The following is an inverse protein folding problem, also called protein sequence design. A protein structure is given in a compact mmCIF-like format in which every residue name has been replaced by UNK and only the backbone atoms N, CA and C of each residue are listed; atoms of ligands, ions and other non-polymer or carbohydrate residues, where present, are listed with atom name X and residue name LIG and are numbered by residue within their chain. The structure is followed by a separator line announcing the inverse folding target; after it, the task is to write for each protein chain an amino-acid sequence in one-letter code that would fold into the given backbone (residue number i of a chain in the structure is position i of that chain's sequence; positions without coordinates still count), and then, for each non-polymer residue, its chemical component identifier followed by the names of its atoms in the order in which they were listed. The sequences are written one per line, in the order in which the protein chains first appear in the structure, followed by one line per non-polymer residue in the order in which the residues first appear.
data_IF_788842680518
#
_entry.id   IF_788842680518
#
_cell.length_a   1.000
_cell.length_b   1.000
_cell.length_c   1.000
_cell.angle_alpha   90.00
_cell.angle_beta   90.00
_cell.angle_gamma   90.00
#
_symmetry.space_group_name_H-M   'P 1'
#
loop_
_entity.id
_entity.type
_entity.pdbx_description
1 polymer ?
#
# COMPACT_ATOMS: atom_id res chain seq x y z
N UNK A 1 -9.11 38.88 9.22
CA UNK A 1 -7.98 39.58 8.58
C UNK A 1 -8.90 40.86 8.33
N UNK A 2 -7.59 41.71 8.52
CA UNK A 2 -8.31 42.88 7.31
C UNK A 2 -7.40 43.42 6.44
N UNK A 3 -6.20 42.39 6.20
CA UNK A 3 -5.25 42.57 5.75
C UNK A 3 -5.80 42.21 4.23
N UNK A 4 -5.48 42.70 3.09
CA UNK A 4 -5.77 42.33 1.63
C UNK A 4 -4.61 42.80 0.95
N UNK A 5 -4.59 41.85 0.16
CA UNK A 5 -3.09 42.24 -1.00
C UNK A 5 -3.53 41.78 -2.17
N UNK A 6 -3.34 42.42 -3.33
CA UNK A 6 -3.94 42.59 -4.81
C UNK A 6 -2.45 42.57 -5.33
N UNK A 7 -2.55 41.90 -6.38
CA UNK A 7 -1.72 41.86 -7.90
C UNK A 7 -2.33 41.81 -9.10
N UNK A 8 -2.22 43.49 -9.67
CA UNK A 8 -2.75 43.68 -11.12
C UNK A 8 -1.87 42.74 -12.31
N UNK A 9 -2.65 42.73 -13.84
CA UNK A 9 -1.72 42.67 -14.80
C UNK A 9 -0.46 43.98 -15.49
N UNK A 10 -0.96 44.84 -14.75
CA UNK A 10 -0.33 46.01 -15.07
C UNK A 10 0.37 45.86 -13.95
N UNK A 11 0.91 46.10 -13.19
CA UNK A 11 2.11 45.85 -12.83
C UNK A 11 2.10 46.43 -11.19
N UNK A 12 0.59 46.78 -11.14
CA UNK A 12 0.42 47.11 -9.54
C UNK A 12 0.57 46.25 -8.16
N UNK A 13 1.59 45.91 -7.24
CA UNK A 13 1.40 45.14 -6.36
C UNK A 13 0.40 46.28 -5.12
N UNK A 14 -0.25 45.78 -4.59
CA UNK A 14 -1.04 46.17 -3.46
C UNK A 14 -1.21 45.77 -2.17
N UNK A 15 -1.28 46.81 -0.86
CA UNK A 15 -1.85 46.08 0.11
C UNK A 15 -2.55 47.10 1.09
N UNK A 16 -3.52 46.25 1.68
CA UNK A 16 -4.29 47.00 3.03
C UNK A 16 -4.06 46.54 3.91
N UNK A 17 -4.38 47.09 5.17
CA UNK A 17 -4.58 46.64 6.37
C UNK A 17 -5.59 46.51 7.51
N UNK A 18 -6.23 47.98 6.61
CA UNK A 18 -7.45 48.28 6.90
C UNK A 18 -9.16 47.92 6.56
N UNK A 19 -8.99 46.72 5.79
CA UNK A 19 -10.23 46.48 5.14
C UNK A 19 -10.18 47.43 4.08
N UNK A 20 -9.48 47.48 3.19
CA UNK A 20 -9.67 48.26 1.76
C UNK A 20 -10.06 49.68 1.85
N UNK A 21 -9.86 50.66 3.10
CA UNK A 21 -10.32 52.25 3.36
C UNK A 21 -9.35 52.77 3.07
N UNK A 22 -7.90 52.22 3.19
CA UNK A 22 -6.75 52.96 2.28
C UNK A 22 -5.64 51.64 1.83
N UNK A 23 -4.89 51.95 0.89
CA UNK A 23 -3.77 50.94 0.11
C UNK A 23 -2.74 51.87 -0.06
N UNK A 24 -2.01 50.81 0.15
CA UNK A 24 -0.78 51.71 -0.15
C UNK A 24 -0.03 50.74 -1.65
N UNK A 25 0.65 51.55 -2.46
CA UNK A 25 1.32 50.88 -3.34
C UNK A 25 2.63 50.59 -3.26
N UNK A 26 3.28 49.51 -3.62
CA UNK A 26 4.51 48.84 -3.28
C UNK A 26 5.44 48.26 -5.00
N UNK A 27 4.64 48.57 -5.42
CA UNK A 27 5.61 48.13 -6.88
C UNK A 27 7.00 48.65 -7.01
N UNK A 28 7.26 49.63 -6.59
CA UNK A 28 8.40 50.53 -6.60
C UNK A 28 9.59 50.17 -5.71
N UNK A 29 8.89 49.41 -4.64
CA UNK A 29 9.82 48.53 -3.40
C UNK A 29 10.63 46.90 -4.05
N UNK A 30 10.18 46.45 -5.39
CA UNK A 30 10.90 45.43 -6.02
C UNK A 30 11.80 45.57 -5.98
N UNK A 31 12.93 45.02 -5.69
CA UNK A 31 14.70 45.48 -6.38
C UNK A 31 14.74 44.83 -7.40
N UNK A 32 14.88 45.13 -8.87
CA UNK A 32 15.45 44.90 -9.69
C UNK A 32 13.80 44.25 -10.54
N UNK A 33 12.68 44.44 -9.92
CA UNK A 33 11.49 43.89 -10.79
C UNK A 33 11.49 44.93 -12.36
N UNK A 34 11.26 44.48 -13.35
CA UNK A 34 11.01 44.94 -14.47
C UNK A 34 9.35 45.92 -14.56
N UNK A 35 9.63 47.20 -15.39
CA UNK A 35 8.36 48.05 -14.73
C UNK A 35 7.34 47.42 -15.61
N UNK A 36 5.83 47.20 -15.15
CA UNK A 36 4.78 47.10 -15.94
C UNK A 36 4.86 45.62 -16.20
N UNK A 37 5.12 44.65 -15.27
CA UNK A 37 5.04 43.18 -15.40
C UNK A 37 4.57 42.62 -14.41
N UNK A 38 3.41 42.18 -14.92
CA UNK A 38 2.28 41.22 -14.30
C UNK A 38 2.80 40.47 -13.40
N UNK A 39 2.19 40.78 -12.40
CA UNK A 39 1.89 40.22 -10.62
C UNK A 39 0.96 38.97 -11.21
N UNK A 40 1.84 37.83 -11.25
CA UNK A 40 1.50 36.51 -11.56
C UNK A 40 0.57 36.08 -10.33
N UNK A 41 0.92 35.81 -9.09
CA UNK A 41 0.44 35.41 -7.70
C UNK A 41 0.94 36.39 -6.48
N UNK A 42 0.33 36.34 -5.65
CA UNK A 42 0.64 36.93 -4.12
C UNK A 42 -0.03 36.07 -2.90
N UNK A 43 0.91 35.44 -2.33
CA UNK A 43 0.84 34.33 -0.84
C UNK A 43 0.94 35.02 0.10
N UNK A 44 -0.06 35.63 0.69
CA UNK A 44 0.42 36.02 2.17
C UNK A 44 0.70 34.75 2.90
N UNK A 45 1.65 34.91 3.96
CA UNK A 45 2.07 33.94 4.55
C UNK A 45 0.85 33.30 5.74
N UNK A 46 0.80 32.13 5.25
CA UNK A 46 -0.30 31.72 6.89
C UNK A 46 0.40 31.56 8.32
N UNK A 47 1.06 31.62 8.27
CA UNK A 47 2.69 31.30 9.20
C UNK A 47 3.10 32.48 10.30
N UNK A 48 3.03 33.56 9.50
CA UNK A 48 3.42 34.90 9.86
C UNK A 48 2.86 35.99 9.50
N UNK A 49 2.48 36.76 10.01
CA UNK A 49 1.48 38.35 9.65
C UNK A 49 2.84 39.20 8.97
N UNK A 50 2.61 39.81 7.77
CA UNK A 50 3.43 40.66 7.35
C UNK A 50 4.11 40.20 6.36
N UNK A 51 4.43 39.11 6.48
CA UNK A 51 5.07 38.06 5.41
C UNK A 51 4.34 37.50 4.62
N UNK A 52 4.72 37.69 2.70
CA UNK A 52 4.25 37.58 1.70
C UNK A 52 5.07 37.21 0.34
N UNK A 53 5.17 36.19 -0.38
CA UNK A 53 5.15 36.34 -1.44
C UNK A 53 5.06 36.40 -2.80
N UNK A 54 5.61 37.21 -3.99
CA UNK A 54 5.00 37.49 -4.87
C UNK A 54 5.90 36.77 -6.11
N UNK A 55 5.17 36.61 -6.80
CA UNK A 55 5.69 36.21 -8.28
C UNK A 55 5.64 37.00 -9.59
N UNK A 56 6.40 37.91 -10.43
CA UNK A 56 5.74 38.41 -11.49
C UNK A 56 6.00 37.67 -12.78
N UNK A 57 5.44 37.91 -13.90
CA UNK A 57 5.19 37.04 -15.19
C UNK A 57 5.56 38.23 -16.11
N UNK A 58 6.74 38.36 -16.85
CA UNK A 58 7.08 38.73 -18.20
C UNK A 58 7.11 38.39 -19.37
N UNK A 59 6.44 37.14 -19.26
CA UNK A 59 6.70 36.58 -21.04
C UNK A 59 5.92 37.41 -21.78
N UNK A 60 4.45 37.81 -21.74
CA UNK A 60 4.76 38.52 -22.75
C UNK A 60 4.81 39.71 -23.38
N UNK A 61 6.07 40.09 -22.30
CA UNK A 61 7.18 41.20 -23.20
C UNK A 61 8.91 40.83 -23.10
N UNK A 62 8.18 39.38 -23.74
CA UNK A 62 9.34 38.62 -24.26
C UNK A 62 10.75 38.29 -23.08
N UNK A 63 10.55 38.41 -21.85
CA UNK A 63 10.76 37.97 -20.51
C UNK A 63 10.71 36.75 -19.93
N UNK A 64 11.40 35.71 -20.07
CA UNK A 64 11.23 34.47 -19.60
C UNK A 64 11.82 33.89 -18.05
N UNK A 65 12.37 35.15 -17.52
CA UNK A 65 13.00 34.94 -16.78
C UNK A 65 12.14 34.69 -14.97
N UNK A 66 11.99 34.36 -14.20
CA UNK A 66 11.84 33.99 -12.64
C UNK A 66 11.60 34.90 -12.02
N UNK A 67 11.05 35.62 -11.75
CA UNK A 67 10.99 36.62 -10.81
C UNK A 67 9.56 36.28 -9.33
N UNK A 68 10.87 35.83 -8.14
CA UNK A 68 10.18 35.56 -6.47
C UNK A 68 10.54 36.76 -6.03
N UNK A 69 9.66 37.28 -5.19
CA UNK A 69 9.90 37.96 -4.26
C UNK A 69 9.20 38.12 -2.37
N UNK A 70 9.86 38.20 -1.60
CA UNK A 70 9.62 37.86 -0.23
C UNK A 70 9.94 39.45 0.16
N UNK A 71 8.66 39.44 1.33
CA UNK A 71 8.61 40.33 2.55
C UNK A 71 8.83 39.81 3.59
N UNK A 72 8.42 40.54 4.78
CA UNK A 72 8.59 40.15 6.18
C UNK A 72 7.56 41.53 6.96
N UNK A 73 7.35 42.48 6.71
CA UNK A 73 7.24 43.65 6.97
C UNK A 73 6.12 44.66 6.26
N UNK A 74 5.13 43.27 5.68
CA UNK A 74 3.62 44.39 5.30
C UNK A 74 4.56 44.80 4.08
N UNK A 75 5.56 44.37 3.17
CA UNK A 75 6.06 45.22 1.87
C UNK A 75 6.94 46.19 1.66
N UNK A 76 6.92 46.75 3.36
CA UNK A 76 7.97 48.13 3.38
C UNK A 76 9.04 47.72 2.65
N UNK A 77 9.83 46.05 2.91
CA UNK A 77 10.94 45.61 2.35
C UNK A 77 10.80 44.66 1.64
N UNK A 78 11.62 44.21 0.59
CA UNK A 78 11.45 42.81 -0.90
C UNK A 78 12.89 42.59 -0.36
N UNK A 79 12.81 41.15 -0.45
CA UNK A 79 14.47 40.45 -0.91
C UNK A 79 14.11 39.72 -2.16
N UNK A 80 14.51 39.73 -3.27
CA UNK A 80 13.92 38.97 -4.32
C UNK A 80 14.93 37.81 -4.14
N UNK A 81 14.60 36.90 -4.51
CA UNK A 81 14.94 35.18 -3.94
C UNK A 81 16.01 34.84 -4.63
N UNK A 82 16.72 34.03 -4.42
CA UNK A 82 17.73 33.52 -5.36
C UNK A 82 16.56 32.38 -6.39
N UNK A 83 16.86 32.53 -7.76
CA UNK A 83 15.48 31.66 -8.65
C UNK A 83 16.51 30.73 -9.25
N UNK A 84 18.00 30.21 -8.93
CA UNK A 84 18.72 29.25 -9.53
C UNK A 84 17.87 28.02 -9.13
N UNK A 85 17.12 27.27 -10.53
CA UNK A 85 16.29 25.85 -9.87
C UNK A 85 15.22 25.98 -10.15
N UNK A 86 14.74 27.01 -10.48
CA UNK A 86 13.42 27.47 -10.81
C UNK A 86 13.46 27.52 -12.70
N UNK A 87 13.05 26.99 -13.47
CA UNK A 87 13.06 27.05 -14.65
C UNK A 87 11.89 27.74 -15.67
N UNK A 88 11.98 28.85 -15.96
CA UNK A 88 11.47 29.92 -16.78
C UNK A 88 10.65 30.43 -15.46
N UNK A 89 9.59 31.51 -16.30
CA UNK A 89 8.51 32.68 -15.11
C UNK A 89 7.40 31.84 -14.52
N UNK A 90 7.08 32.31 -13.44
CA UNK A 90 6.51 31.71 -12.39
C UNK A 90 5.28 32.32 -12.59
N UNK A 91 4.11 30.92 -12.41
CA UNK A 91 2.31 31.47 -12.43
C UNK A 91 2.11 31.27 -11.16
N UNK A 92 2.18 30.63 -10.48
CA UNK A 92 1.86 30.74 -8.64
C UNK A 92 3.06 29.92 -7.46
N UNK A 93 2.91 30.89 -6.09
CA UNK A 93 3.80 30.34 -4.94
C UNK A 93 2.52 30.27 -4.29
N UNK A 94 2.94 29.14 -3.18
CA UNK A 94 2.56 28.67 -2.14
C UNK A 94 3.69 28.10 -1.14
N UNK A 95 3.02 29.00 0.07
CA UNK A 95 3.92 28.23 1.40
C UNK A 95 2.72 26.69 1.92
N UNK A 96 3.64 25.72 2.66
CA UNK A 96 2.98 24.64 2.91
C UNK A 96 2.61 24.87 4.17
N UNK A 97 1.46 23.75 4.58
CA UNK A 97 0.55 24.19 5.49
C UNK A 97 1.16 23.84 7.11
N UNK A 98 2.63 23.46 7.22
CA UNK A 98 2.92 23.30 8.39
C UNK A 98 4.25 23.51 7.91
N UNK A 99 4.84 24.09 7.59
CA UNK A 99 6.35 24.29 7.49
C UNK A 99 6.68 25.64 6.68
N UNK A 100 6.70 26.63 7.42
CA UNK A 100 6.78 27.73 6.77
C UNK A 100 7.90 28.13 5.75
N UNK A 101 9.42 27.36 6.14
CA UNK A 101 10.50 26.97 4.53
C UNK A 101 10.33 26.33 3.95
N UNK A 102 8.85 25.72 3.68
CA UNK A 102 8.22 24.54 2.64
C UNK A 102 7.80 25.47 1.94
N UNK A 103 8.61 25.86 0.62
CA UNK A 103 7.93 26.86 -0.84
C UNK A 103 7.46 26.04 -1.65
N UNK A 104 6.59 26.53 -2.75
CA UNK A 104 6.21 25.44 -4.01
C UNK A 104 6.09 26.83 -5.26
N UNK A 105 6.44 26.76 -6.39
CA UNK A 105 6.40 27.71 -7.08
C UNK A 105 5.94 26.77 -8.51
N UNK A 106 5.05 26.64 -8.89
CA UNK A 106 4.44 25.92 -10.57
C UNK A 106 4.87 27.69 -11.44
N UNK A 107 6.14 27.00 -12.62
CA UNK A 107 6.36 28.06 -13.27
C UNK A 107 6.04 27.48 -14.97
N UNK A 108 6.31 27.80 -15.87
CA UNK A 108 6.01 27.32 -17.35
C UNK A 108 6.19 25.92 -17.58
N UNK A 109 7.14 25.08 -16.41
CA UNK A 109 7.65 24.17 -17.14
C UNK A 109 7.73 23.01 -16.29
N UNK A 110 7.20 23.10 -15.29
CA UNK A 110 6.95 22.18 -14.11
C UNK A 110 6.69 23.08 -12.36
N UNK A 111 7.45 22.54 -11.48
CA UNK A 111 7.17 22.42 -10.25
C UNK A 111 8.90 22.65 -9.84
N UNK A 112 8.88 23.71 -8.88
CA UNK A 112 10.12 23.90 -7.84
C UNK A 112 9.86 23.94 -6.23
N UNK A 113 10.70 23.32 -5.55
CA UNK A 113 10.82 23.08 -4.18
C UNK A 113 11.41 24.16 -3.78
N UNK A 114 11.22 25.06 -2.63
CA UNK A 114 12.35 25.02 -1.74
C UNK A 114 12.06 24.82 -0.40
N UNK A 115 13.14 24.27 0.54
CA UNK A 115 13.03 24.21 1.79
C UNK A 115 13.62 24.68 3.00
N UNK A 116 14.01 26.22 2.39
CA UNK A 116 14.77 27.31 3.32
C UNK A 116 14.25 28.72 3.10
N UNK A 117 13.10 28.27 2.42
CA UNK A 117 12.28 29.78 2.76
C UNK A 117 12.60 30.75 1.33
N UNK A 118 12.75 30.24 0.07
CA UNK A 118 12.89 30.52 -0.73
C UNK A 118 14.75 30.94 -1.40
N UNK A 119 15.40 30.54 -0.46
CA UNK A 119 16.84 30.66 -0.69
C UNK A 119 17.79 30.02 -1.62
N UNK A 120 16.84 28.67 -1.90
CA UNK A 120 17.55 27.78 -2.59
C UNK A 120 16.19 26.75 -3.36
N UNK A 121 16.28 26.51 -4.32
CA UNK A 121 15.46 25.84 -5.46
C UNK A 121 15.90 24.90 -6.15
N UNK A 122 15.01 23.27 -6.15
CA UNK A 122 15.05 22.50 -6.46
C UNK A 122 14.29 22.30 -7.61
N UNK A 123 14.49 21.43 -9.00
CA UNK A 123 12.99 21.43 -9.78
C UNK A 123 12.44 19.79 -9.24
N UNK A 124 11.25 20.08 -9.40
CA UNK A 124 10.27 18.49 -8.68
C UNK A 124 10.45 17.73 -10.26
N UNK A 125 11.37 16.78 -10.46
CA UNK A 125 11.52 15.83 -11.87
C UNK A 125 11.00 14.44 -11.31
N UNK A 126 10.09 14.82 -10.49
CA UNK A 126 8.67 12.94 -9.56
C UNK A 126 8.19 12.82 -10.60
N UNK A 127 8.46 12.25 -11.59
CA UNK A 127 7.45 11.57 -12.86
C UNK A 127 6.55 12.80 -13.43
N UNK A 128 6.71 14.37 -12.89
CA UNK A 128 6.29 15.41 -13.64
C UNK A 128 6.65 15.71 -14.80
N UNK A 129 5.76 15.55 -15.75
CA UNK A 129 5.89 16.42 -17.16
C UNK A 129 6.38 17.65 -17.38
N UNK A 130 7.35 18.12 -18.55
CA UNK A 130 7.32 19.34 -18.34
C UNK A 130 6.37 20.19 -19.38
N UNK A 131 5.26 20.68 -17.94
CA UNK A 131 4.53 21.21 -18.61
C UNK A 131 3.98 23.00 -16.94
N UNK A 132 2.88 23.25 -18.27
CA UNK A 132 2.98 24.60 -17.10
C UNK A 132 2.34 24.40 -15.73
N UNK A 133 2.50 24.54 -14.88
CA UNK A 133 2.19 24.46 -13.64
C UNK A 133 1.37 25.60 -13.03
N UNK A 134 -0.35 26.13 -13.56
CA UNK A 134 -0.75 27.48 -12.93
C UNK A 134 -1.43 27.59 -11.56
N UNK A 135 -1.50 26.59 -11.29
CA UNK A 135 -2.07 26.84 -9.96
C UNK A 135 -2.07 25.52 -9.02
N UNK A 136 -1.92 26.00 -7.51
CA UNK A 136 -1.37 24.98 -6.68
C UNK A 136 -2.68 24.84 -5.03
N UNK A 137 -2.69 23.76 -5.05
CA UNK A 137 -3.59 23.58 -3.54
C UNK A 137 -3.20 22.45 -2.15
N UNK A 138 -2.85 22.99 -1.69
CA UNK A 138 -2.74 21.62 -0.22
C UNK A 138 -4.41 21.03 0.05
N UNK A 139 -4.65 19.95 0.13
CA UNK A 139 -5.03 19.36 0.85
C UNK A 139 -4.75 19.20 2.09
N UNK A 140 -5.69 19.34 3.24
CA UNK A 140 -5.20 19.79 4.74
C UNK A 140 -4.93 18.31 5.47
N UNK A 141 -6.03 18.18 4.64
CA UNK A 141 -5.99 16.76 5.54
C UNK A 141 -5.30 15.46 5.02
N UNK A 142 -4.89 14.91 3.87
CA UNK A 142 -4.74 14.14 3.66
C UNK A 142 -3.02 14.29 3.51
N UNK A 143 -2.47 15.66 3.20
CA UNK A 143 -1.33 16.38 2.85
C UNK A 143 -0.89 16.03 1.33
N UNK A 144 -1.87 16.27 0.49
CA UNK A 144 -1.46 16.06 -1.02
C UNK A 144 -1.44 17.57 -1.77
N UNK A 145 -0.54 17.31 -2.45
CA UNK A 145 -0.29 18.86 -3.44
C UNK A 145 -1.24 18.63 -4.10
N UNK A 146 -2.22 19.03 -5.14
CA UNK A 146 -2.99 19.30 -6.29
C UNK A 146 -2.37 20.47 -7.04
N UNK A 147 -2.20 19.78 -8.10
CA UNK A 147 -1.47 20.89 -9.22
C UNK A 147 -2.98 20.72 -10.44
N UNK A 148 -3.42 22.50 -10.54
CA UNK A 148 -3.57 22.33 -12.30
C UNK A 148 -2.95 22.68 -12.90
N UNK A 149 -2.43 21.64 -14.07
CA UNK A 149 -1.18 22.19 -15.47
C UNK A 149 -2.46 22.38 -16.55
N UNK A 150 -1.76 23.51 -17.97
CA UNK A 150 -1.85 23.90 -18.97
C UNK A 150 -2.13 22.47 -19.74
N UNK A 151 -3.57 22.62 -20.09
CA UNK A 151 -3.20 21.09 -20.97
C UNK A 151 -2.80 19.53 -21.11
N UNK A 152 -2.87 19.47 -19.82
CA UNK A 152 -2.42 17.90 -18.92
C UNK A 152 -3.44 17.37 -17.93
N UNK A 153 -4.21 18.43 -17.88
CA UNK A 153 -5.25 18.17 -16.56
C UNK A 153 -4.84 18.33 -15.04
N UNK A 154 -5.08 17.71 -13.69
CA UNK A 154 -4.99 18.02 -12.48
C UNK A 154 -3.54 16.86 -12.19
N UNK A 155 -2.39 16.93 -11.37
CA UNK A 155 -1.56 16.38 -11.30
C UNK A 155 -2.03 16.21 -9.40
N UNK A 156 -1.87 15.13 -8.81
CA UNK A 156 -1.52 15.04 -7.21
C UNK A 156 -0.28 14.68 -6.90
N UNK A 157 0.62 15.11 -6.37
CA UNK A 157 1.55 14.73 -5.35
C UNK A 157 1.01 13.91 -4.32
N UNK A 158 0.37 12.89 -3.68
CA UNK A 158 0.44 12.36 -2.97
C UNK A 158 1.33 12.17 -1.36
N UNK A 159 0.57 12.97 -0.99
CA UNK A 159 1.35 13.63 1.05
C UNK A 159 2.67 13.98 0.76
N UNK A 160 2.67 15.28 0.84
CA UNK A 160 4.20 15.95 0.87
C UNK A 160 4.64 15.92 2.42
N UNK A 161 4.55 15.39 3.51
CA UNK A 161 4.98 14.90 4.44
C UNK A 161 6.28 14.39 4.43
N UNK A 162 6.60 13.72 3.23
CA UNK A 162 8.04 13.36 3.19
C UNK A 162 9.30 14.08 2.84
N UNK A 163 8.54 15.09 2.45
CA UNK A 163 9.08 16.62 1.76
C UNK A 163 9.57 17.60 2.88
N UNK A 164 8.28 17.52 3.72
CA UNK A 164 8.38 18.21 4.92
C UNK A 164 9.66 17.93 5.96
N UNK A 165 9.88 16.18 5.99
CA UNK A 165 10.99 15.94 6.48
C UNK A 165 12.70 15.93 6.06
N UNK A 166 12.49 16.54 5.21
CA UNK A 166 13.99 17.00 3.86
C UNK A 166 14.05 18.10 4.87
N UNK A 167 15.05 18.20 5.88
CA UNK A 167 15.91 19.18 6.77
C UNK A 167 17.20 19.05 6.22
N UNK A 168 18.04 20.02 6.44
CA UNK A 168 19.35 20.76 6.20
C UNK A 168 20.09 19.18 7.04
N UNK A 169 20.06 19.02 7.98
CA UNK A 169 20.44 17.52 9.15
C UNK A 169 20.51 16.45 8.01
N UNK A 170 19.10 15.83 7.62
CA UNK A 170 18.46 14.87 7.10
C UNK A 170 19.34 14.68 4.95
N UNK A 171 19.26 16.01 5.01
CA UNK A 171 19.96 15.62 3.43
C UNK A 171 21.35 15.40 3.62
N UNK A 172 21.53 15.76 4.48
CA UNK A 172 23.59 15.57 5.06
C UNK A 172 23.64 13.96 5.15
N UNK A 173 22.62 13.11 5.51
CA UNK A 173 22.76 11.60 5.99
C UNK A 173 22.85 10.96 4.65
N UNK A 174 23.42 9.89 4.40
CA UNK A 174 23.87 8.82 3.48
C UNK A 174 22.67 8.60 3.17
N UNK A 175 21.81 7.71 4.31
CA UNK A 175 20.62 8.02 4.01
C UNK A 175 19.98 8.22 5.34
N UNK A 176 18.15 8.32 5.15
CA UNK A 176 17.21 8.62 6.43
C UNK A 176 15.92 8.39 6.15
N UNK A 177 14.87 7.95 7.09
CA UNK A 177 13.99 7.62 7.05
C UNK A 177 13.05 9.05 7.12
N UNK A 178 12.09 9.01 5.98
CA UNK A 178 11.34 10.08 6.25
C UNK A 178 10.07 10.02 6.87
N UNK A 179 8.93 10.98 7.25
CA UNK A 179 8.14 10.98 8.02
C UNK A 179 6.80 10.26 6.90
N UNK A 180 6.08 9.82 6.76
CA UNK A 180 4.75 9.86 5.82
C UNK A 180 3.63 10.17 6.82
N UNK A 181 2.63 9.49 5.97
CA UNK A 181 1.29 9.35 6.55
C UNK A 181 0.96 7.80 7.24
N UNK A 182 0.37 7.45 8.01
CA UNK A 182 -0.30 6.21 7.95
C UNK A 182 -0.94 5.99 7.26
N UNK A 183 -0.25 4.47 6.84
CA UNK A 183 -0.93 3.45 5.52
C UNK A 183 -2.41 2.76 5.97
N UNK A 184 -3.59 2.81 5.12
CA UNK A 184 -4.91 2.59 5.56
C UNK A 184 -5.07 1.16 5.17
N UNK A 185 -5.54 -0.20 6.09
CA UNK A 185 -5.89 -0.87 5.82
C UNK A 185 -7.14 -0.91 4.72
N UNK A 186 -7.07 -1.27 3.73
CA UNK A 186 -8.82 -0.87 3.20
C UNK A 186 -9.68 -2.36 2.65
N UNK A 187 -10.70 -2.57 3.07
CA UNK A 187 -11.45 -3.63 2.40
C UNK A 187 -11.50 -3.87 0.90
N UNK A 188 -12.25 -4.52 0.03
CA UNK A 188 -12.82 -4.76 -1.03
C UNK A 188 -13.68 -3.85 -1.74
N UNK A 189 -14.16 -3.01 -2.18
CA UNK A 189 -15.18 -2.44 -2.26
C UNK A 189 -15.61 -2.54 -3.80
N UNK A 190 -16.52 -3.63 -4.18
CA UNK A 190 -16.95 -3.41 -5.44
C UNK A 190 -17.91 -2.54 -5.32
N UNK A 191 -18.38 -1.39 -6.51
CA UNK A 191 -18.91 -0.18 -7.01
C UNK A 191 -19.82 -1.17 -8.15
N UNK A 192 -20.91 -1.65 -7.63
CA UNK A 192 -21.85 -1.90 -8.90
C UNK A 192 -23.00 -0.38 -9.42
N UNK A 193 -21.88 -0.32 -10.38
CA UNK A 193 -22.39 1.02 -10.96
C UNK A 193 -23.74 0.65 -12.68
N UNK A 194 -24.60 1.39 -13.10
CA UNK A 194 -25.33 1.48 -14.34
C UNK A 194 -24.97 2.31 -15.21
N UNK A 195 -23.47 2.45 -15.57
CA UNK A 195 -22.67 3.69 -15.78
C UNK A 195 -23.66 3.90 -17.34
N UNK A 196 -23.80 5.64 -17.75
CA UNK A 196 -24.55 6.13 -18.56
C UNK A 196 -23.06 7.03 -19.32
N UNK A 197 -23.25 7.77 -20.30
CA UNK A 197 -22.21 8.27 -21.44
C UNK A 197 -21.24 8.98 -20.79
N UNK A 198 -21.22 9.42 -19.65
CA UNK A 198 -20.25 10.47 -19.06
C UNK A 198 -19.17 10.14 -17.24
N UNK A 199 -18.88 8.98 -17.31
CA UNK A 199 -18.12 8.70 -16.12
C UNK A 199 -16.57 8.82 -16.45
N UNK A 200 -16.04 9.88 -15.75
CA UNK A 200 -14.54 9.44 -15.18
C UNK A 200 -14.28 9.18 -14.15
N UNK A 201 -13.67 7.54 -14.07
CA UNK A 201 -13.35 7.19 -13.38
C UNK A 201 -11.14 7.63 -13.09
N UNK A 202 -11.07 7.33 -12.26
CA UNK A 202 -9.63 7.34 -11.74
C UNK A 202 -9.12 6.03 -11.38
N UNK A 203 -7.90 6.01 -11.17
CA UNK A 203 -7.41 4.53 -10.21
C UNK A 203 -7.90 5.00 -8.71
N UNK A 204 -7.95 3.84 -8.45
CA UNK A 204 -8.59 3.48 -6.45
C UNK A 204 -6.76 4.03 -6.10
N UNK A 205 -6.39 5.07 -4.63
CA UNK A 205 -5.43 4.65 -4.18
C UNK A 205 -4.69 3.06 -3.92
N UNK A 206 -3.44 3.63 -4.17
CA UNK A 206 -3.01 1.75 -3.56
C UNK A 206 -3.28 1.42 -2.31
N UNK A 207 -3.42 0.04 -2.37
CA UNK A 207 -3.34 -0.94 -1.18
C UNK A 207 -2.29 -0.92 0.13
N UNK A 208 -1.00 -0.47 -0.88
CA UNK A 208 0.17 -1.10 -0.39
C UNK A 208 0.36 -0.09 0.91
N UNK A 209 0.85 -0.41 1.95
CA UNK A 209 1.67 0.39 2.73
C UNK A 209 3.14 0.91 2.22
N UNK A 210 3.02 2.63 2.56
CA UNK A 210 4.18 3.03 1.98
C UNK A 210 5.25 3.58 2.73
N UNK A 211 6.64 3.45 3.36
CA UNK A 211 7.72 4.11 3.60
C UNK A 211 8.66 4.59 2.93
N UNK A 212 9.41 5.93 3.33
CA UNK A 212 9.72 6.72 2.33
C UNK A 212 11.43 6.87 3.40
N UNK A 213 12.38 7.15 2.60
CA UNK A 213 13.57 6.85 2.88
C UNK A 213 14.41 8.19 1.85
N UNK A 214 15.39 9.18 2.31
CA UNK A 214 16.12 10.11 1.40
C UNK A 214 17.33 8.92 1.34
N UNK A 215 18.23 9.47 0.42
CA UNK A 215 19.45 8.89 -0.36
C UNK A 215 20.15 9.79 -0.96
N UNK A 216 21.18 10.63 -0.22
CA UNK A 216 22.58 11.50 -0.51
C UNK A 216 23.30 11.18 -1.71
N UNK A 217 23.44 9.90 -2.18
CA UNK A 217 23.96 9.51 -3.55
C UNK A 217 22.98 8.42 -4.27
N UNK A 218 22.87 8.33 -5.69
CA UNK A 218 22.69 7.24 -5.97
C UNK A 218 23.51 5.93 -5.67
N UNK A 219 22.41 4.78 -5.40
CA UNK A 219 23.14 3.19 -4.96
C UNK A 219 23.34 3.00 -6.92
N UNK A 220 24.94 2.54 -6.34
CA UNK A 220 25.41 1.94 -7.80
C UNK A 220 26.15 0.93 -7.85
N UNK A 221 26.52 0.53 -6.24
CA UNK A 221 27.22 -0.67 -6.24
C UNK A 221 27.23 -1.21 -4.73
N UNK A 222 27.05 -2.85 -5.29
CA UNK A 222 26.48 -3.54 -4.01
C UNK A 222 25.16 -4.18 -3.66
N UNK A 223 24.96 -5.16 -3.29
CA UNK A 223 23.37 -5.31 -2.40
C UNK A 223 23.05 -4.23 -1.77
N UNK A 224 21.91 -3.78 -2.21
CA UNK A 224 21.11 -3.13 -0.87
C UNK A 224 19.79 -4.28 -1.32
N UNK A 225 19.01 -4.03 0.16
CA UNK A 225 17.87 -5.24 0.47
C UNK A 225 16.69 -4.32 1.53
N UNK A 226 15.80 -4.45 1.25
CA UNK A 226 14.77 -3.57 2.03
C UNK A 226 14.08 -5.07 2.46
N UNK A 227 13.83 -5.14 4.09
CA UNK A 227 13.22 -5.56 4.30
C UNK A 227 11.61 -5.16 5.48
N UNK A 228 10.45 -5.65 5.78
CA UNK A 228 10.28 -5.18 6.51
C UNK A 228 9.66 -6.40 7.42
N UNK A 229 9.62 -5.85 9.10
CA UNK A 229 9.73 -6.38 9.84
C UNK A 229 8.60 -6.71 10.66
N UNK A 230 8.42 -7.25 11.76
CA UNK A 230 6.98 -7.12 12.81
C UNK A 230 7.95 -6.72 13.79
N UNK A 231 6.97 -6.47 15.02
CA UNK A 231 7.47 -5.55 16.46
C UNK A 231 8.72 -6.63 17.07
N UNK A 232 8.58 -8.26 16.25
CA UNK A 232 9.08 -8.76 17.85
C UNK A 232 10.58 -9.03 17.04
N UNK A 233 10.37 -8.68 15.33
CA UNK A 233 12.01 -8.46 14.83
C UNK A 233 11.80 -9.78 13.44
N UNK A 234 10.91 -10.17 13.39
CA UNK A 234 10.64 -11.55 12.20
C UNK A 234 9.98 -10.58 10.55
N UNK A 235 11.11 -10.72 10.01
CA UNK A 235 11.22 -10.47 8.53
C UNK A 235 9.62 -11.23 7.81
N UNK A 236 8.84 -10.48 7.54
CA UNK A 236 7.50 -10.53 6.84
C UNK A 236 7.56 -10.26 5.57
N UNK A 237 8.22 -9.81 4.47
CA UNK A 237 8.59 -9.77 3.21
C UNK A 237 9.87 -8.90 2.95
N UNK A 238 10.85 -9.28 2.13
CA UNK A 238 11.91 -8.51 1.40
C UNK A 238 11.51 -7.95 -0.21
N UNK A 239 11.75 -6.88 -0.46
CA UNK A 239 11.15 -5.80 -1.02
C UNK A 239 12.23 -5.43 -1.89
N UNK A 240 12.49 -5.02 -3.10
CA UNK A 240 12.99 -4.43 -4.05
C UNK A 240 13.59 -2.84 -3.58
N UNK A 241 14.73 -2.32 -3.50
CA UNK A 241 15.39 -1.03 -2.91
C UNK A 241 15.28 0.03 -4.06
N UNK A 242 14.69 0.94 -3.95
CA UNK A 242 15.05 2.03 -4.70
C UNK A 242 16.73 2.90 -4.48
N UNK A 243 16.76 2.58 -5.13
CA UNK A 243 18.58 3.08 -5.61
C UNK A 243 18.66 4.22 -5.95
N UNK A 244 17.69 5.41 -6.06
CA UNK A 244 17.63 6.80 -6.90
C UNK A 244 18.49 7.61 -5.56
N UNK A 245 19.35 8.65 -5.92
CA UNK A 245 19.13 10.48 -5.49
C UNK A 245 17.95 10.71 -5.12
N UNK A 246 17.87 11.23 -4.10
CA UNK A 246 16.98 12.17 -3.16
C UNK A 246 15.80 10.75 -3.06
N UNK A 247 14.29 11.27 -2.45
CA UNK A 247 13.37 10.61 -2.01
C UNK A 247 12.74 9.24 -2.61
N UNK A 248 13.02 8.24 -2.12
CA UNK A 248 12.53 6.84 -2.32
C UNK A 248 11.56 6.06 -1.70
N UNK A 249 10.91 5.26 -1.99
CA UNK A 249 9.46 5.01 -1.74
C UNK A 249 9.73 3.18 -1.31
N UNK A 250 9.39 2.52 -0.45
CA UNK A 250 9.33 1.31 -0.13
C UNK A 250 8.07 0.84 -0.68
N UNK A 251 6.87 0.01 -1.42
CA UNK A 251 5.93 -0.43 -1.18
C UNK A 251 5.47 -1.42 -0.83
N UNK A 252 5.04 -1.96 0.44
CA UNK A 252 5.19 -3.16 0.71
C UNK A 252 3.03 -3.47 0.45
N UNK A 253 3.17 -4.83 0.29
CA UNK A 253 1.43 -5.25 0.44
C UNK A 253 1.42 -5.47 2.26
N UNK A 254 0.51 -5.17 2.86
CA UNK A 254 0.13 -5.40 3.75
C UNK A 254 -0.21 -6.61 4.45
N UNK A 255 -0.55 -7.68 3.81
CA UNK A 255 -0.95 -9.05 3.35
C UNK A 255 -0.54 -10.38 3.41
N UNK A 256 -0.67 -11.31 3.92
CA UNK A 256 -0.25 -12.82 3.96
C UNK A 256 -0.36 -13.64 2.81
N UNK A 257 -0.13 -14.48 2.48
CA UNK A 257 -0.35 -15.55 1.63
C UNK A 257 -1.33 -16.31 1.39
N UNK A 258 -2.30 -16.16 0.40
CA UNK A 258 -3.27 -16.82 0.34
C UNK A 258 -3.24 -18.26 1.04
N UNK A 259 -4.37 -18.80 1.82
CA UNK A 259 -4.68 -20.34 2.63
C UNK A 259 -4.30 -20.92 1.37
N UNK A 260 -3.49 -22.13 1.92
CA UNK A 260 -3.80 -23.26 1.14
C UNK A 260 -4.89 -23.61 1.40
N UNK A 261 -5.29 -24.41 -0.31
CA UNK A 261 -6.59 -25.41 -0.43
C UNK A 261 -6.26 -26.57 -0.90
N UNK A 262 -6.81 -28.09 -0.16
CA UNK A 262 -6.62 -29.32 -1.19
C UNK A 262 -6.44 -28.99 -2.64
N UNK A 263 -5.77 -29.32 -3.62
CA UNK A 263 -5.79 -29.56 -5.22
C UNK A 263 -7.48 -30.02 -5.87
N UNK A 264 -8.26 -29.66 -6.56
CA UNK A 264 -9.13 -29.55 -6.87
C UNK A 264 -9.42 -29.60 -8.48
N UNK A 265 -10.18 -29.72 -9.08
CA UNK A 265 -10.42 -29.79 -10.48
C UNK A 265 -11.21 -28.16 -10.32
N UNK A 266 -11.86 -27.40 -9.55
CA UNK A 266 -12.64 -26.35 -9.10
C UNK A 266 -11.84 -24.89 -8.73
N UNK A 267 -11.75 -24.38 -9.36
CA UNK A 267 -11.29 -22.69 -8.38
C UNK A 267 -11.71 -22.58 -6.94
N UNK A 268 -11.13 -22.87 -5.85
CA UNK A 268 -11.67 -22.02 -5.06
C UNK A 268 -11.67 -20.87 -4.78
N UNK A 269 -13.03 -20.22 -4.98
CA UNK A 269 -13.11 -18.45 -4.89
C UNK A 269 -13.30 -18.02 -3.51
N UNK A 270 -13.57 -18.53 -2.42
CA UNK A 270 -13.44 -18.37 -0.99
C UNK A 270 -11.93 -17.71 -0.54
N UNK A 271 -10.86 -18.48 -1.05
CA UNK A 271 -9.21 -18.61 -0.63
C UNK A 271 -8.47 -17.79 -1.29
N UNK A 272 -8.87 -16.86 -2.35
CA UNK A 272 -7.91 -16.57 -2.95
C UNK A 272 -6.93 -15.29 -2.53
N UNK A 273 -7.26 -15.01 -1.65
CA UNK A 273 -6.22 -13.74 -1.11
C UNK A 273 -5.67 -14.19 0.42
N UNK A 274 -4.91 -14.13 1.25
CA UNK A 274 -4.46 -13.98 2.87
C UNK A 274 -5.57 -12.65 3.11
N UNK A 275 -5.28 -12.86 4.81
CA UNK A 275 -5.25 -11.60 5.84
C UNK A 275 -4.57 -10.57 5.41
N UNK A 276 -4.87 -9.16 5.47
CA UNK A 276 -4.11 -8.43 6.14
C UNK A 276 -3.35 -8.15 7.18
N UNK A 277 -1.95 -7.95 7.29
CA UNK A 277 -1.62 -7.84 8.84
C UNK A 277 -2.20 -6.72 9.64
N UNK A 278 -2.09 -6.74 10.83
CA UNK A 278 -2.69 -5.99 11.95
C UNK A 278 -2.45 -5.01 12.05
N UNK A 279 -2.93 -3.83 12.57
CA UNK A 279 -2.53 -2.34 12.21
C UNK A 279 -2.00 -2.58 13.44
N UNK A 280 -0.58 -1.57 13.08
CA UNK A 280 0.39 -1.23 13.96
C UNK A 280 1.69 -0.42 13.42
N UNK A 281 2.95 -0.38 14.34
CA UNK A 281 4.33 -0.23 13.62
C UNK A 281 5.12 -1.16 13.48
N UNK A 282 5.30 -1.40 12.11
CA UNK A 282 6.32 -2.16 11.43
C UNK A 282 7.70 -1.31 11.41
N UNK A 283 8.87 -1.85 11.35
CA UNK A 283 10.09 -1.60 10.93
C UNK A 283 10.34 -1.48 9.37
N UNK A 284 10.69 -0.91 8.66
CA UNK A 284 11.24 -1.02 7.45
C UNK A 284 12.72 -1.36 7.74
N UNK A 285 13.31 -2.26 7.22
CA UNK A 285 14.79 -1.94 7.30
C UNK A 285 15.73 -1.75 5.93
N UNK A 286 16.56 -1.16 5.84
CA UNK A 286 17.46 -1.22 4.57
C UNK A 286 18.74 -1.61 5.18
N UNK A 287 18.91 -2.23 4.04
CA UNK A 287 20.71 -2.71 4.44
C UNK A 287 21.47 -2.90 3.24
N UNK A 288 22.19 -2.04 3.45
CA UNK A 288 23.64 -1.78 2.33
C UNK A 288 25.22 -1.88 2.62
N UNK A 289 25.70 -2.06 2.23
CA UNK A 289 27.86 -2.52 2.64
C UNK A 289 28.20 -1.21 3.80
N UNK A 290 27.49 -0.01 3.70
CA UNK A 290 27.81 1.15 4.71
C UNK A 290 26.87 1.02 5.97
N UNK A 291 26.27 0.57 6.10
CA UNK A 291 25.05 0.31 7.17
C UNK A 291 24.15 -0.60 7.16
N UNK A 292 23.24 -0.42 8.00
CA UNK A 292 21.57 -0.76 8.73
C UNK A 292 21.08 0.48 9.16
N UNK A 293 19.78 0.65 8.05
CA UNK A 293 19.29 1.48 8.30
C UNK A 293 18.07 1.25 8.38
N UNK A 294 16.84 2.06 10.02
CA UNK A 294 15.47 1.33 10.14
C UNK A 294 14.79 2.69 10.04
N UNK A 295 13.40 2.45 9.75
CA UNK A 295 12.40 3.31 10.31
C UNK A 295 11.31 2.99 10.19
N UNK A 296 10.01 3.66 10.80
CA UNK A 296 8.31 3.01 11.04
C UNK A 296 7.67 2.79 9.55
N UNK A 297 7.44 2.30 9.38
CA UNK A 297 5.65 2.46 8.61
C UNK A 297 4.80 1.64 9.54
N UNK A 298 3.76 2.56 9.57
CA UNK A 298 2.63 2.89 10.11
C UNK A 298 1.57 2.52 9.88
N UNK A 299 0.68 1.34 10.10
CA UNK A 299 -0.68 0.47 9.33
C UNK A 299 -1.86 0.76 10.73
N UNK A 300 -2.94 1.57 10.05
CA UNK A 300 -4.02 1.72 10.99
C UNK A 300 -5.35 1.32 9.92
N UNK A 301 -6.49 1.36 10.65
CA UNK A 301 -7.75 1.45 9.71
C UNK A 301 -8.40 2.53 9.05
N UNK A 302 -8.73 2.53 8.05
CA UNK A 302 -9.37 3.58 7.44
C UNK A 302 -9.84 4.66 8.72
N UNK A 303 -9.86 5.68 9.02
CA UNK A 303 -10.23 6.84 9.75
C UNK A 303 -11.80 7.35 9.58
N UNK A 304 -12.24 7.04 8.45
CA UNK A 304 -13.18 7.11 7.77
C UNK A 304 -14.71 5.56 7.79
N UNK A 305 -13.90 4.46 8.40
CA UNK A 305 -14.58 3.30 8.27
C UNK A 305 -16.19 3.00 9.11
N UNK A 306 -16.77 2.60 8.85
CA UNK A 306 -18.42 2.53 9.43
C UNK A 306 -18.26 1.67 10.84
N UNK A 307 -16.97 0.73 10.41
CA UNK A 307 -17.22 0.00 11.71
C UNK A 307 -16.22 0.27 12.71
N UNK A 308 -16.45 -0.47 14.11
CA UNK A 308 -15.91 -0.05 15.14
C UNK A 308 -14.70 -1.05 15.27
N UNK A 309 -13.60 -0.49 16.25
CA UNK A 309 -12.13 -1.16 16.25
C UNK A 309 -12.72 -2.74 16.93
N UNK A 310 -13.76 -2.67 17.89
CA UNK A 310 -14.04 -4.12 17.88
C UNK A 310 -14.43 -5.35 17.33
N UNK A 311 -15.41 -4.47 16.08
CA UNK A 311 -16.36 -5.07 14.96
C UNK A 311 -14.84 -5.46 14.07
N UNK A 312 -13.83 -4.82 13.90
CA UNK A 312 -12.56 -5.20 12.79
C UNK A 312 -11.68 -6.32 13.58
N UNK A 313 -11.58 -6.10 15.20
CA UNK A 313 -11.04 -7.39 15.90
C UNK A 313 -11.63 -8.36 15.56
N UNK A 314 -13.23 -8.60 15.97
CA UNK A 314 -13.93 -10.02 16.21
C UNK A 314 -13.71 -10.48 15.01
N UNK A 315 -13.96 -9.52 13.74
CA UNK A 315 -13.20 -10.06 12.15
C UNK A 315 -11.43 -10.55 12.20
N UNK A 316 -10.96 -10.32 12.59
CA UNK A 316 -9.32 -10.33 12.48
C UNK A 316 -9.48 -11.82 12.78
N UNK A 317 -10.20 -11.96 14.10
CA UNK A 317 -10.30 -13.38 14.86
C UNK A 317 -10.80 -14.36 14.41
N UNK A 318 -11.56 -13.95 13.53
CA UNK A 318 -12.70 -15.20 12.68
C UNK A 318 -11.85 -15.57 11.63
N UNK A 319 -11.43 -14.60 10.72
CA UNK A 319 -10.44 -14.73 9.72
C UNK A 319 -9.14 -15.77 9.81
N UNK A 320 -8.10 -15.46 11.35
CA UNK A 320 -7.53 -16.42 11.78
C UNK A 320 -7.73 -17.67 11.89
N UNK A 321 -8.64 -17.49 12.95
CA UNK A 321 -9.48 -18.79 12.65
C UNK A 321 -9.69 -20.41 11.45
N UNK A 322 -10.52 -19.73 10.38
CA UNK A 322 -10.90 -19.87 9.34
C UNK A 322 -9.91 -19.95 8.43
N UNK A 323 -8.93 -19.25 8.50
CA UNK A 323 -7.23 -19.55 7.39
C UNK A 323 -6.93 -20.88 8.29
N UNK A 324 -6.40 -20.87 9.94
CA UNK A 324 -6.09 -22.17 10.27
C UNK A 324 -6.79 -23.35 9.86
N UNK A 325 -7.97 -23.67 10.16
CA UNK A 325 -9.35 -24.48 9.65
C UNK A 325 -8.88 -24.97 7.84
N UNK A 326 -8.52 -23.68 7.33
CA UNK A 326 -8.07 -24.48 5.83
C UNK A 326 -6.98 -24.75 5.67
N UNK A 327 -5.55 -24.78 6.36
CA UNK A 327 -4.75 -25.25 6.21
C UNK A 327 -4.49 -26.65 6.93
N UNK A 328 -5.56 -27.03 8.43
CA UNK A 328 -5.97 -28.21 8.72
C UNK A 328 -6.77 -29.00 7.44
N UNK A 329 -7.75 -28.64 7.13
CA UNK A 329 -7.76 -29.27 5.77
C UNK A 329 -7.13 -29.39 4.39
N UNK A 330 -6.61 -28.88 4.46
CA UNK A 330 -4.59 -28.59 3.44
C UNK A 330 -3.99 -30.32 3.80
N UNK A 331 -3.75 -30.14 4.51
CA UNK A 331 -2.71 -31.07 5.47
C UNK A 331 -3.34 -32.55 5.31
N UNK A 332 -4.97 -32.67 5.61
CA UNK A 332 -5.83 -33.66 5.50
C UNK A 332 -5.64 -33.83 3.92
N UNK A 333 -6.14 -33.57 3.09
CA UNK A 333 -6.09 -33.62 1.98
C UNK A 333 -4.96 -34.06 1.16
N UNK A 334 -3.90 -33.25 1.34
CA UNK A 334 -2.54 -33.48 0.51
C UNK A 334 -2.14 -34.93 0.92
N UNK A 335 -2.27 -35.33 2.85
CA UNK A 335 -1.84 -36.70 2.97
C UNK A 335 -2.57 -37.65 2.25
N UNK A 336 -3.75 -37.47 2.71
CA UNK A 336 -4.94 -38.32 1.83
C UNK A 336 -4.39 -38.81 -0.21
N UNK A 337 -4.25 -37.98 -0.53
CA UNK A 337 -3.41 -37.73 -1.80
C UNK A 337 -2.46 -38.58 -1.93
N UNK A 338 -1.31 -38.16 -0.86
CA UNK A 338 -0.05 -38.73 -1.47
C UNK A 338 -0.03 -39.98 -0.57
N UNK A 339 -0.94 -40.78 0.25
CA UNK A 339 -1.21 -42.10 0.36
C UNK A 339 -1.89 -42.91 -0.80
N UNK A 340 -2.86 -42.44 -1.74
CA UNK A 340 -3.52 -42.37 -2.47
C UNK A 340 -2.98 -42.63 -4.17
N UNK A 341 -1.65 -41.88 -3.93
CA UNK A 341 -0.77 -41.85 -5.34
C UNK A 341 0.40 -43.41 -4.28
N UNK A 342 0.87 -43.04 -3.45
CA UNK A 342 1.61 -44.21 -3.23
C UNK A 342 1.16 -45.64 -2.92
N UNK A 343 -0.36 -45.58 -3.13
CA UNK A 343 -0.84 -47.22 -3.21
C UNK A 343 -1.04 -47.20 -4.53
N UNK A 344 -1.26 -46.45 -5.73
CA UNK A 344 -1.26 -46.65 -6.97
C UNK A 344 -0.12 -46.94 -7.48
N UNK A 345 0.65 -46.66 -6.65
CA UNK A 345 2.46 -47.01 -7.24
C UNK A 345 2.77 -48.54 -6.91
N UNK A 346 2.20 -49.49 -5.96
CA UNK A 346 2.20 -50.76 -5.40
C UNK A 346 1.44 -51.74 -5.76
N UNK A 347 1.03 -51.40 -7.10
CA UNK A 347 0.60 -52.40 -8.24
C UNK A 347 1.29 -54.04 -7.73
N UNK A 348 0.21 -54.91 -7.36
CA UNK A 348 0.29 -56.29 -7.31
C UNK A 348 1.68 -56.74 -6.34
N UNK A 349 2.25 -56.13 -5.55
CA UNK A 349 2.84 -56.12 -4.09
C UNK A 349 2.45 -56.75 -3.00
N UNK A 350 1.46 -57.10 -2.70
CA UNK A 350 0.40 -57.30 -1.97
C UNK A 350 -0.23 -58.63 -2.57
N UNK A 351 -0.32 -59.66 -1.63
CA UNK A 351 -1.39 -60.81 -1.56
C UNK A 351 -1.96 -61.59 -0.69
N UNK A 352 -3.29 -62.10 -1.13
CA UNK A 352 -4.85 -62.40 -0.02
C UNK A 352 -4.82 -61.91 0.63
N UNK A 353 -4.75 -61.83 2.05
CA UNK A 353 -5.63 -61.35 3.45
C UNK A 353 -5.07 -59.74 3.13
N UNK A 354 -3.75 -59.28 2.95
CA UNK A 354 -3.20 -58.01 2.78
C UNK A 354 -3.30 -57.29 1.40
N UNK A 355 -3.57 -57.68 0.42
CA UNK A 355 -4.03 -57.24 -0.75
C UNK A 355 -5.56 -56.73 -0.83
N UNK A 356 -6.23 -57.54 0.59
CA UNK A 356 -7.61 -57.00 0.36
C UNK A 356 -7.67 -55.84 1.36
N UNK A 357 -6.51 -55.54 2.90
CA UNK A 357 -6.50 -54.58 3.46
C UNK A 357 -6.22 -53.12 2.62
N UNK A 358 -5.42 -53.77 1.53
CA UNK A 358 -4.86 -52.42 0.71
C UNK A 358 -5.83 -51.79 -0.34
N UNK A 359 -6.77 -53.01 -0.71
CA UNK A 359 -7.86 -52.29 -1.56
C UNK A 359 -8.68 -51.70 -0.58
N UNK A 360 -9.15 -52.13 0.60
CA UNK A 360 -9.75 -51.33 1.71
C UNK A 360 -9.13 -49.63 1.71
N UNK A 361 -8.36 -49.85 2.17
CA UNK A 361 -7.99 -48.63 2.83
C UNK A 361 -7.58 -47.89 1.58
N UNK A 362 -7.34 -47.88 0.34
CA UNK A 362 -8.01 -47.36 -1.09
C UNK A 362 -9.04 -46.89 -0.86
N UNK A 363 -9.92 -47.64 -1.09
CA UNK A 363 -11.40 -47.43 -0.72
C UNK A 363 -11.71 -46.61 0.36
N UNK A 364 -11.31 -46.57 1.37
CA UNK A 364 -11.38 -45.79 2.69
C UNK A 364 -11.07 -44.25 1.87
N UNK A 365 -9.57 -44.30 1.77
CA UNK A 365 -8.98 -42.87 1.83
C UNK A 365 -9.90 -42.53 0.72
N UNK A 366 -9.84 -42.95 -0.87
CA UNK A 366 -11.28 -42.01 -1.47
C UNK A 366 -12.63 -41.63 -0.92
N UNK A 367 -13.28 -42.77 -0.43
CA UNK A 367 -14.09 -41.67 0.68
C UNK A 367 -14.12 -40.62 1.45
N UNK A 368 -13.12 -40.67 1.98
CA UNK A 368 -12.36 -39.20 2.80
C UNK A 368 -11.85 -38.40 1.68
N UNK A 369 -11.39 -38.49 0.52
CA UNK A 369 -11.43 -37.41 -0.21
C UNK A 369 -12.56 -36.98 -0.98
N UNK A 370 -13.85 -37.84 -0.88
CA UNK A 370 -14.45 -37.29 -1.27
C UNK A 370 -15.70 -36.14 -1.12
N UNK A 371 -15.14 -36.63 0.18
CA UNK A 371 -15.50 -35.70 1.14
C UNK A 371 -14.99 -34.48 1.58
N UNK A 372 -13.88 -34.24 1.00
CA UNK A 372 -12.82 -33.17 1.70
C UNK A 372 -13.41 -32.20 0.58
N UNK A 373 -12.83 -32.71 -1.29
CA UNK A 373 -12.94 -32.08 -2.91
C UNK A 373 -13.87 -32.86 -3.17
N UNK A 374 -14.49 -31.32 -4.31
CA UNK A 374 -15.29 -31.90 -5.48
C UNK A 374 -14.91 -32.84 -6.47
N UNK A 375 -15.97 -33.93 -7.05
CA UNK A 375 -15.73 -34.32 -7.76
C UNK A 375 -15.63 -34.05 -9.73
N UNK A 376 -16.30 -33.02 -9.54
CA UNK A 376 -16.70 -32.35 -11.07
C UNK A 376 -17.03 -30.98 -10.60
N UNK A 377 -16.43 -29.97 -11.34
CA UNK A 377 -16.55 -28.92 -11.91
C UNK A 377 -18.04 -28.55 -12.84
N UNK A 378 -18.98 -28.33 -12.03
CA UNK A 378 -20.45 -27.61 -12.66
C UNK A 378 -19.63 -25.88 -13.04
N UNK A 379 -20.45 -25.51 -14.13
CA UNK A 379 -20.27 -24.22 -14.60
C UNK A 379 -21.46 -23.21 -13.43
N UNK A 380 -20.85 -22.41 -12.94
CA UNK A 380 -21.42 -21.58 -11.84
C UNK A 380 -21.98 -22.03 -10.55
N UNK A 381 -22.90 -22.05 -10.22
CA UNK A 381 -23.46 -22.34 -9.00
C UNK A 381 -23.69 -23.93 -8.91
N UNK A 382 -23.29 -24.76 -10.01
CA UNK A 382 -24.04 -26.33 -10.55
C UNK A 382 -22.91 -27.03 -9.95
N UNK A 383 -21.50 -26.78 -9.53
CA UNK A 383 -20.88 -27.51 -8.68
C UNK A 383 -21.39 -28.38 -7.73
N UNK A 384 -20.40 -29.35 -6.88
CA UNK A 384 -20.31 -30.57 -6.13
C UNK A 384 -19.96 -29.11 -5.11
N UNK A 385 -20.96 -28.86 -4.00
CA UNK A 385 -20.03 -28.43 -2.70
C UNK A 385 -19.75 -29.47 -2.03
N UNK A 386 -18.08 -29.27 -1.60
CA UNK A 386 -17.85 -30.35 -0.08
C UNK A 386 -16.97 -29.80 1.02
N UNK A 387 -16.26 -29.83 1.82
CA UNK A 387 -15.88 -29.23 2.78
C UNK A 387 -14.96 -28.58 2.30
N UNK A 388 -14.19 -28.04 1.37
CA UNK A 388 -13.26 -27.21 0.55
C UNK A 388 -14.06 -25.62 0.71
N UNK A 389 -14.99 -26.20 -0.18
CA UNK A 389 -15.89 -25.08 -0.56
C UNK A 389 -16.53 -24.42 0.50
N UNK A 390 -17.45 -25.01 1.53
CA UNK A 390 -17.86 -24.73 2.77
C UNK A 390 -17.26 -23.58 3.66
N UNK A 391 -15.87 -24.43 3.77
CA UNK A 391 -14.97 -23.68 4.53
C UNK A 391 -14.19 -22.46 3.46
N UNK A 392 -13.98 -22.56 2.56
CA UNK A 392 -13.28 -21.51 1.97
C UNK A 392 -14.27 -20.90 1.26
N UNK A 393 -15.67 -20.48 1.24
CA UNK A 393 -16.78 -19.56 1.34
C UNK A 393 -16.81 -19.09 2.58
N UNK A 394 -17.02 -19.99 3.78
CA UNK A 394 -17.07 -19.14 5.07
C UNK A 394 -15.89 -18.34 5.04
N UNK A 395 -14.46 -18.66 4.92
CA UNK A 395 -13.51 -18.07 5.37
C UNK A 395 -13.71 -16.60 3.78
N UNK A 396 -13.43 -16.70 2.86
CA UNK A 396 -13.80 -15.56 1.71
C UNK A 396 -15.17 -14.46 1.83
N UNK A 397 -16.04 -15.00 2.87
CA UNK A 397 -17.38 -14.01 3.35
C UNK A 397 -16.70 -13.23 4.40
N UNK A 398 -15.85 -13.54 5.48
CA UNK A 398 -15.46 -13.11 6.64
C UNK A 398 -14.54 -12.25 5.70
N UNK A 399 -13.54 -12.49 5.00
CA UNK A 399 -12.06 -11.75 5.06
C UNK A 399 -12.50 -10.68 3.46
N UNK A 400 -13.78 -10.46 3.01
CA UNK A 400 -14.43 -9.52 2.14
C UNK A 400 -15.00 -8.75 3.00
N UNK A 401 -15.25 -8.77 4.22
CA UNK A 401 -16.00 -8.09 4.91
C UNK A 401 -15.51 -7.08 5.84
N UNK A 402 -15.33 -5.58 6.36
CA UNK A 402 -14.50 -5.46 7.29
C UNK A 402 -15.59 -4.68 8.30
N UNK A 403 -16.45 -5.41 8.53
CA UNK A 403 -17.14 -5.30 9.76
C UNK A 403 -17.53 -6.55 10.99
N UNK A 404 -18.36 -6.58 11.95
CA UNK A 404 -18.84 -7.75 12.54
C UNK A 404 -18.87 -9.17 11.95
N UNK A 405 -18.39 -10.27 12.17
CA UNK A 405 -19.04 -11.06 11.21
C UNK A 405 -19.98 -11.34 11.86
N UNK A 406 -21.26 -11.98 10.72
CA UNK A 406 -22.86 -11.96 11.04
C UNK A 406 -22.90 -13.64 11.60
N UNK A 407 -23.65 -13.81 12.08
CA UNK A 407 -23.91 -14.84 13.06
C UNK A 407 -23.53 -16.29 12.22
N UNK A 408 -24.89 -15.95 10.86
CA UNK A 408 -24.38 -17.48 9.66
C UNK A 408 -23.16 -17.41 9.22
N UNK A 409 -22.24 -16.58 9.60
CA UNK A 409 -20.88 -16.62 8.97
C UNK A 409 -20.11 -17.37 9.87
N UNK A 410 -20.31 -17.27 10.68
CA UNK A 410 -19.74 -17.37 12.27
C UNK A 410 -20.53 -19.16 12.44
N UNK A 411 -21.67 -19.42 12.32
CA UNK A 411 -22.15 -20.65 12.57
C UNK A 411 -21.41 -21.40 11.00
N UNK A 412 -21.80 -20.93 9.31
CA UNK A 412 -20.92 -21.91 8.29
C UNK A 412 -19.09 -21.95 8.99
N UNK A 413 -18.62 -21.74 9.52
CA UNK A 413 -17.18 -21.46 9.81
C UNK A 413 -17.12 -22.81 11.10
N UNK A 414 -18.15 -22.74 12.00
CA UNK A 414 -18.03 -24.05 13.08
C UNK A 414 -18.80 -25.25 12.56
N UNK A 415 -19.94 -25.19 11.88
CA UNK A 415 -20.06 -26.44 10.71
C UNK A 415 -18.81 -26.61 10.02
N UNK A 416 -18.47 -25.94 9.33
CA UNK A 416 -17.24 -26.83 8.91
C UNK A 416 -15.79 -27.66 9.85
N UNK A 417 -15.74 -26.76 10.69
CA UNK A 417 -14.99 -26.76 11.92
C UNK A 417 -15.51 -28.42 12.17
N UNK A 418 -16.40 -28.44 12.93
CA UNK A 418 -16.68 -30.11 13.18
C UNK A 418 -17.46 -30.81 11.76
N UNK A 419 -17.44 -31.05 11.10
CA UNK A 419 -17.31 -31.50 9.94
C UNK A 419 -15.90 -31.91 9.59
N UNK A 420 -14.79 -30.80 9.76
CA UNK A 420 -13.29 -31.29 9.37
C UNK A 420 -12.91 -32.52 10.80
N UNK A 421 -13.21 -31.93 11.90
CA UNK A 421 -13.21 -32.91 12.84
C UNK A 421 -13.06 -34.41 12.86
N UNK A 422 -14.87 -34.24 12.18
CA UNK A 422 -15.28 -35.85 12.29
C UNK A 422 -14.30 -36.83 10.71
N UNK A 423 -13.95 -36.25 9.65
CA UNK A 423 -13.49 -36.58 8.81
C UNK A 423 -11.66 -36.49 9.23
N UNK A 424 -11.06 -35.82 10.18
CA UNK A 424 -9.86 -36.44 10.40
C UNK A 424 -9.82 -37.71 11.45
N UNK A 425 -10.51 -37.66 12.05
CA UNK A 425 -11.27 -38.60 13.28
C UNK A 425 -11.37 -40.11 12.73
N UNK A 426 -11.77 -40.35 11.35
CA UNK A 426 -12.20 -41.24 10.47
C UNK A 426 -10.83 -41.33 10.13
N UNK A 427 -9.69 -40.57 9.56
CA UNK A 427 -8.81 -40.82 8.31
C UNK A 427 -8.00 -41.03 9.96
N UNK A 428 -7.51 -40.23 11.05
CA UNK A 428 -6.69 -40.71 12.26
C UNK A 428 -7.20 -42.81 12.43
N UNK A 429 -8.50 -43.16 12.38
CA UNK A 429 -8.71 -44.22 12.76
C UNK A 429 -8.21 -45.31 11.92
N UNK A 430 -8.15 -44.94 10.16
CA UNK A 430 -7.72 -45.83 9.48
C UNK A 430 -6.01 -45.73 9.54
N UNK A 431 -4.92 -44.73 9.60
CA UNK A 431 -3.73 -45.13 10.41
C UNK A 431 -3.86 -45.69 11.37
N UNK A 432 -4.17 -45.05 12.29
CA UNK A 432 -4.31 -46.27 13.35
C UNK A 432 -4.09 -47.86 13.34
N UNK A 433 -5.19 -48.26 12.62
CA UNK A 433 -5.84 -49.70 12.29
C UNK A 433 -5.29 -49.76 11.14
N UNK A 434 -5.71 -49.28 10.03
CA UNK A 434 -5.54 -50.49 8.33
C UNK A 434 -4.14 -50.37 8.23
N UNK A 435 -3.81 -48.70 7.80
CA UNK A 435 -2.55 -48.30 7.40
C UNK A 435 -1.61 -49.06 8.54
N UNK A 436 -1.49 -49.11 9.55
CA UNK A 436 -0.42 -49.64 10.03
C UNK A 436 -0.51 -51.55 9.94
N UNK A 437 -1.35 -51.89 9.65
CA UNK A 437 -1.84 -52.93 9.18
C UNK A 437 -0.97 -53.52 8.00
N UNK A 438 -1.43 -52.31 7.08
CA UNK A 438 -0.45 -52.59 5.63
C UNK A 438 0.99 -52.62 5.74
N UNK A 439 1.25 -51.69 6.26
CA UNK A 439 2.31 -51.37 6.44
C UNK A 439 3.57 -52.50 7.21
N UNK A 440 3.00 -53.24 8.24
CA UNK A 440 3.27 -54.52 8.58
C UNK A 440 4.01 -55.68 7.51
N UNK A 441 2.47 -55.49 6.44
CA UNK A 441 2.42 -56.24 5.45
C UNK A 441 3.54 -55.87 4.76
N UNK A 442 3.83 -54.88 4.14
CA UNK A 442 4.50 -54.08 3.36
C UNK A 442 6.16 -54.67 3.32
N UNK A 443 6.46 -54.04 4.25
CA UNK A 443 7.49 -54.60 5.07
C UNK A 443 7.95 -55.80 5.48
N UNK A 444 7.00 -56.96 5.71
CA UNK A 444 7.15 -58.30 5.31
C UNK A 444 7.80 -58.76 4.22
N UNK A 445 7.10 -57.97 2.95
CA UNK A 445 7.36 -58.48 1.57
C UNK A 445 8.41 -57.43 0.91
N UNK A 446 8.97 -57.09 1.89
CA UNK A 446 10.37 -56.30 1.32
C UNK A 446 10.12 -54.94 1.11
N UNK A 447 9.14 -54.52 0.69
CA UNK A 447 8.37 -52.84 0.34
C UNK A 447 8.40 -51.97 1.35
N UNK A 448 9.16 -50.49 1.26
CA UNK A 448 8.70 -49.35 1.80
C UNK A 448 7.37 -49.40 2.52
N UNK A 449 7.28 -48.86 4.36
CA UNK A 449 6.03 -48.83 4.87
C UNK A 449 5.54 -47.27 3.47
N UNK A 450 4.01 -46.90 3.33
CA UNK A 450 3.48 -46.35 3.77
C UNK A 450 3.41 -44.85 4.64
N UNK A 451 3.98 -43.75 4.24
CA UNK A 451 4.57 -42.51 4.87
C UNK A 451 3.71 -41.03 4.87
N UNK A 452 3.09 -40.66 6.36
CA UNK A 452 2.52 -39.90 6.11
C UNK A 452 3.29 -38.52 5.83
N UNK A 453 3.10 -37.79 4.86
CA UNK A 453 3.77 -36.04 5.25
C UNK A 453 3.56 -35.45 6.11
N UNK A 454 4.58 -34.51 6.89
CA UNK A 454 4.24 -33.87 7.71
C UNK A 454 3.87 -32.17 7.10
N UNK A 455 3.20 -31.51 8.40
CA UNK A 455 2.58 -30.71 8.21
C UNK A 455 3.61 -29.33 7.55
N UNK A 456 4.81 -29.28 8.12
CA UNK A 456 5.35 -28.95 7.50
C UNK A 456 5.98 -29.09 5.76
N UNK A 457 6.07 -30.10 5.64
CA UNK A 457 6.35 -30.63 4.52
C UNK A 457 5.27 -30.13 3.35
N UNK A 458 4.16 -29.86 3.83
CA UNK A 458 2.81 -29.86 2.93
C UNK A 458 2.34 -28.16 2.91
N UNK A 459 2.99 -27.22 4.01
CA UNK A 459 2.80 -25.90 3.94
C UNK A 459 3.61 -24.94 3.71
N UNK A 460 5.03 -25.71 3.52
CA UNK A 460 6.10 -25.46 3.12
C UNK A 460 6.57 -25.14 1.51
N UNK A 461 5.77 -26.58 0.88
CA UNK A 461 5.54 -26.79 -0.68
C UNK A 461 5.48 -25.90 -1.67
N UNK A 462 6.05 -25.22 -2.35
CA UNK A 462 5.44 -24.05 -3.39
C UNK A 462 4.32 -24.29 -4.67
#
# INVERSE_FOLDING_TARGET
AQEVWVGTDDGNLQVTRDGGKTWTLLTDRLPGAPTNTWVSYVEPSRHSAGTAYVTLDGHRNNDMSPYVFITTDFGESWTAANTEGIEAYCHVIKEDLMNPNLLFVGHEWGLAVSLDGGQNWVPFKGNMPMVSVRDLAFQPQTSDLVMATHGRGIFILDDVTPIRGLTEEVIQQDLAFLPGRPSYIRGVAFEQSYSGDNEYSGPNPTSNAVAYYYQKKRHIFGAMTVEVLDKDGEVLAELPAGKRKGVNQVNWVPRRPAPKVPTSSALSRGAVFGPSYPPGTYTVRVTKKDGVYEGDLVLEYAPNSPHSIADRESQRLAIEESYQVLEDLTVLGEQVKALLKDIDELDGALRGRAAKQLDQLEADLTTIQNQLIPKYEGPGISGEERLREKIAQAYGAIARYDGKPTDSQLEQLENGKAELAVVQEEFDGLVRGTLTSVNKALEKAGKEPLQLRTREDILEEE
#
